data_IF_775487704119
#
_entry.id   IF_775487704119
#
_cell.length_a   1.000
_cell.length_b   1.000
_cell.length_c   1.000
_cell.angle_alpha   90.00
_cell.angle_beta   90.00
_cell.angle_gamma   90.00
#
_symmetry.space_group_name_H-M   'P 1'
#
loop_
_entity.id
_entity.type
_entity.pdbx_description
1 polymer ?
#
# COMPACT_ATOMS: atom_id res chain seq x y z
N UNK A 1 -9.59 0.98 11.39
CA UNK A 1 -8.20 0.96 11.20
C UNK A 1 -7.78 1.83 9.58
N UNK A 2 -7.21 2.55 8.90
CA UNK A 2 -7.07 3.11 7.99
C UNK A 2 -5.88 2.51 7.06
N UNK A 3 -6.09 1.48 6.78
CA UNK A 3 -5.09 0.30 6.49
C UNK A 3 -5.22 0.40 4.72
N UNK A 4 -4.22 0.82 4.05
CA UNK A 4 -4.64 0.62 2.18
C UNK A 4 -3.62 -0.60 2.06
N UNK A 5 -4.29 -1.99 1.05
CA UNK A 5 -3.60 -2.59 0.99
C UNK A 5 -3.60 -2.45 -0.63
N UNK A 6 -2.26 -2.92 -0.98
CA UNK A 6 -2.00 -2.87 -2.21
C UNK A 6 -1.28 -4.07 -3.10
N UNK A 7 -0.96 -4.54 -4.05
CA UNK A 7 -0.50 -5.23 -4.90
C UNK A 7 0.78 -5.00 -5.76
N UNK A 8 1.64 -5.13 -5.52
CA UNK A 8 2.68 -5.35 -6.63
C UNK A 8 2.06 -5.74 -7.89
N UNK A 9 2.62 -5.44 -8.99
CA UNK A 9 2.97 -5.94 -10.51
C UNK A 9 3.58 -7.86 -9.66
N UNK A 10 3.58 -8.33 -11.07
CA UNK A 10 4.41 -9.66 -11.12
C UNK A 10 5.65 -8.62 -12.16
N UNK A 11 6.66 -9.24 -11.57
CA UNK A 11 8.34 -9.00 -11.91
C UNK A 11 8.67 -7.78 -11.59
N UNK A 12 7.88 -7.13 -10.56
CA UNK A 12 8.44 -5.86 -9.97
C UNK A 12 9.90 -6.57 -9.10
N UNK A 13 10.86 -6.25 -8.88
CA UNK A 13 12.13 -6.40 -8.25
C UNK A 13 11.86 -5.86 -6.91
N UNK A 14 12.59 -6.78 -5.96
CA UNK A 14 12.63 -6.35 -4.63
C UNK A 14 13.17 -5.04 -4.68
N UNK A 15 14.12 -4.75 -4.86
CA UNK A 15 14.67 -3.43 -4.19
C UNK A 15 13.91 -2.20 -4.79
N UNK A 16 12.66 -2.26 -6.04
CA UNK A 16 12.19 -1.22 -6.54
C UNK A 16 10.76 -1.72 -5.27
N UNK A 17 10.14 -2.37 -5.08
CA UNK A 17 9.46 -2.53 -4.01
C UNK A 17 9.77 -2.29 -2.88
N UNK A 18 10.82 -2.25 -2.65
CA UNK A 18 11.55 -1.45 -0.82
C UNK A 18 11.51 -0.21 -1.47
N UNK A 19 12.07 0.50 -2.35
CA UNK A 19 11.99 1.59 -2.45
C UNK A 19 10.96 2.28 -2.58
N UNK A 20 9.33 1.98 -2.89
CA UNK A 20 8.00 2.33 -2.60
C UNK A 20 7.66 2.14 -1.38
N UNK A 21 8.22 1.18 -0.59
CA UNK A 21 8.04 1.19 0.12
C UNK A 21 8.02 2.09 1.32
N UNK A 22 9.57 2.51 0.93
CA UNK A 22 9.99 3.76 2.30
C UNK A 22 9.93 4.87 1.34
N UNK A 23 9.17 5.38 -0.04
CA UNK A 23 8.62 6.32 -0.18
C UNK A 23 6.92 6.45 0.48
N UNK A 24 6.48 5.29 0.82
CA UNK A 24 5.33 5.73 1.85
C UNK A 24 5.22 5.66 2.85
N UNK A 25 6.89 5.22 3.69
CA UNK A 25 6.89 5.74 4.83
C UNK A 25 7.23 7.20 5.03
N UNK A 26 8.06 7.61 4.43
CA UNK A 26 8.34 9.35 4.25
C UNK A 26 7.13 10.31 4.22
N UNK A 27 5.76 9.49 3.30
CA UNK A 27 4.78 10.27 3.09
C UNK A 27 4.28 11.06 4.25
N UNK A 28 3.43 12.35 4.26
CA UNK A 28 3.17 12.87 5.35
C UNK A 28 1.67 11.87 5.61
N UNK A 29 1.90 11.95 7.05
CA UNK A 29 0.21 10.96 7.23
C UNK A 29 0.38 9.42 6.83
N UNK A 30 1.39 8.62 6.78
CA UNK A 30 1.97 7.60 6.68
C UNK A 30 2.56 7.00 8.27
N UNK A 31 1.80 6.35 8.96
CA UNK A 31 2.43 5.60 10.31
C UNK A 31 3.27 4.43 9.72
N UNK A 32 2.98 3.51 9.22
CA UNK A 32 3.45 2.49 8.72
C UNK A 32 3.71 1.85 7.73
N UNK A 33 4.36 1.46 6.71
CA UNK A 33 3.64 0.78 5.40
C UNK A 33 4.88 -0.79 5.43
N UNK A 34 4.52 -1.64 4.61
CA UNK A 34 5.14 -2.87 4.66
C UNK A 34 4.87 -3.97 3.53
N UNK A 35 5.57 -4.99 3.73
CA UNK A 35 4.93 -6.14 2.76
C UNK A 35 3.83 -7.08 4.25
N UNK A 36 2.87 -7.73 3.80
CA UNK A 36 2.07 -9.12 4.36
C UNK A 36 2.41 -9.99 4.32
N UNK A 37 3.56 -10.52 3.89
CA UNK A 37 4.12 -11.70 4.05
C UNK A 37 5.60 -11.95 3.00
N UNK A 38 6.53 -11.47 3.45
CA UNK A 38 7.45 -11.20 2.76
C UNK A 38 8.21 -12.51 1.99
N UNK A 39 8.18 -13.60 3.17
CA UNK A 39 8.24 -15.15 3.22
C UNK A 39 7.20 -16.46 3.05
N UNK A 40 6.12 -15.57 2.24
CA UNK A 40 5.17 -16.65 1.88
C UNK A 40 5.66 -16.90 0.59
N UNK A 41 5.72 -18.79 0.90
CA UNK A 41 5.68 -19.76 -0.03
C UNK A 41 5.09 -19.50 -1.80
N UNK A 42 3.89 -18.75 -1.58
CA UNK A 42 3.00 -18.63 -2.39
C UNK A 42 3.56 -17.24 -3.02
N UNK A 43 3.87 -16.71 -4.64
CA UNK A 43 4.39 -15.67 -4.89
C UNK A 43 3.33 -14.48 -5.45
N UNK A 44 2.17 -15.01 -5.05
CA UNK A 44 1.15 -14.21 -4.96
C UNK A 44 1.17 -13.02 -3.71
N UNK A 45 1.32 -13.89 -2.75
CA UNK A 45 0.91 -13.22 -1.32
C UNK A 45 2.55 -12.75 -0.54
N UNK A 46 3.59 -12.55 -1.12
CA UNK A 46 4.74 -12.03 -1.78
C UNK A 46 4.42 -10.17 -1.98
N UNK A 47 3.95 -10.52 -2.88
CA UNK A 47 3.37 -9.17 -3.70
C UNK A 47 2.44 -8.34 -3.04
N UNK A 48 1.73 -8.91 -1.90
CA UNK A 48 0.96 -7.91 -1.21
C UNK A 48 1.86 -7.07 -0.25
N UNK A 49 1.25 -6.02 -0.33
CA UNK A 49 1.25 -4.85 0.59
C UNK A 49 0.62 -3.96 1.07
N UNK A 50 1.30 -3.39 2.40
CA UNK A 50 0.25 -2.52 2.92
C UNK A 50 0.92 -1.17 3.63
N UNK A 51 -0.19 -0.08 3.75
CA UNK A 51 0.15 1.30 4.22
C UNK A 51 -0.84 1.40 4.91
N UNK A 52 -0.42 2.22 6.56
CA UNK A 52 -1.38 2.60 7.50
C UNK A 52 -1.07 4.00 7.34
N UNK A 53 -2.49 4.58 7.20
CA UNK A 53 -2.73 5.84 7.11
C UNK A 53 -3.41 6.48 8.33
N UNK A 54 -2.93 7.88 8.70
CA UNK A 54 -2.84 8.83 9.90
C UNK A 54 -4.40 9.35 9.99
N UNK A 55 -5.16 9.19 8.81
CA UNK A 55 -6.26 9.70 8.63
C UNK A 55 -6.12 9.96 7.16
N UNK A 56 -8.06 10.38 6.83
CA UNK A 56 -8.47 10.02 5.35
C UNK A 56 -7.69 11.18 4.00
N UNK A 57 -7.08 12.21 4.18
CA UNK A 57 -6.39 12.85 3.65
C UNK A 57 -4.98 12.14 3.51
N UNK A 58 -4.08 11.37 4.04
CA UNK A 58 -3.55 10.29 4.04
C UNK A 58 -3.58 9.34 3.48
N UNK A 59 -4.69 8.42 3.19
CA UNK A 59 -5.18 7.51 2.71
C UNK A 59 -5.88 8.10 0.93
N UNK A 60 -6.43 9.12 0.62
CA UNK A 60 -6.64 9.94 -0.38
C UNK A 60 -5.09 10.12 -1.22
N UNK A 61 -3.88 10.51 -0.60
CA UNK A 61 -2.81 10.83 -0.93
C UNK A 61 -1.86 9.93 -1.46
N UNK A 62 -1.90 9.08 -0.39
CA UNK A 62 -1.18 7.77 -0.86
C UNK A 62 -1.60 6.37 -1.43
N UNK A 63 -3.43 6.35 -2.07
CA UNK A 63 -3.69 5.89 -3.11
C UNK A 63 -3.45 6.48 -4.27
N UNK A 64 -3.67 7.64 -4.19
CA UNK A 64 -3.29 8.91 -5.58
C UNK A 64 -1.71 7.97 -5.90
N UNK A 65 -0.84 8.20 -5.17
CA UNK A 65 1.00 7.68 -5.28
C UNK A 65 0.51 6.41 -6.39
N UNK A 66 0.31 5.53 -5.33
CA UNK A 66 0.30 4.56 -5.43
C UNK A 66 -0.86 3.74 -7.05
N UNK A 67 -1.91 4.01 -7.37
CA UNK A 67 -2.19 4.22 -8.52
C UNK A 67 -1.52 4.95 -9.38
N UNK A 68 -0.65 5.56 -9.66
CA UNK A 68 0.17 6.34 -10.64
C UNK A 68 1.51 5.69 -10.70
N UNK A 69 1.98 4.35 -9.94
CA UNK A 69 3.31 3.75 -9.78
C UNK A 69 3.05 2.75 -11.22
N UNK A 70 3.57 2.66 -12.55
CA UNK A 70 3.13 1.33 -13.14
C UNK A 70 3.64 0.21 -12.56
N UNK A 71 4.38 0.13 -11.03
CA UNK A 71 4.72 -1.77 -10.56
C UNK A 71 3.61 -2.26 -9.58
N UNK A 72 2.30 -1.01 -9.58
CA UNK A 72 1.28 -1.62 -8.82
C UNK A 72 0.03 -1.86 -9.39
N UNK A 73 -0.20 -3.17 -9.42
CA UNK A 73 -1.54 -3.56 -10.24
C UNK A 73 -2.50 -3.55 -9.64
N UNK A 74 -2.82 -3.67 -7.96
CA UNK A 74 -4.30 -2.76 -7.23
C UNK A 74 -3.90 -2.10 -5.84
N UNK A 75 -5.21 -1.50 -5.84
CA UNK A 75 -4.92 -0.68 -4.74
C UNK A 75 -6.51 -0.82 -4.00
N UNK A 76 -6.41 -1.55 -2.82
CA UNK A 76 -7.84 -1.76 -2.17
C UNK A 76 -7.70 -0.77 -0.75
N UNK A 77 -8.92 0.52 -1.02
CA UNK A 77 -8.44 1.59 0.14
C UNK A 77 -9.52 0.97 0.63
N UNK A 78 -9.14 1.18 2.39
CA UNK A 78 -10.44 0.76 3.81
C UNK A 78 -11.59 1.40 3.29
N UNK A 79 -12.69 0.55 3.84
CA UNK A 79 -14.02 1.25 3.76
C UNK A 79 -14.14 2.57 4.02
N UNK A 80 -14.94 3.19 3.59
CA UNK A 80 -15.23 4.92 3.79
C UNK A 80 -15.82 4.13 4.99
N UNK A 81 -15.79 5.03 6.48
CA UNK A 81 -16.47 5.01 7.02
C UNK A 81 -17.88 5.59 7.47
N UNK A 82 -18.68 4.94 5.98
CA UNK A 82 -20.18 5.65 6.17
C UNK A 82 -20.97 5.81 7.65
N UNK A 83 -20.83 7.14 7.78
CA UNK A 83 -21.86 7.53 8.61
C UNK A 83 -23.08 7.01 8.16
N UNK A 84 -23.64 6.32 8.72
CA UNK A 84 -24.59 5.35 9.21
C UNK A 84 -25.44 6.59 9.69
N UNK A 85 -26.29 7.29 9.05
CA UNK A 85 -27.47 7.94 9.29
C UNK A 85 -28.79 7.55 10.02
#
# INVERSE_FOLDING_TARGET
>A
MNTILFTFREGTGDDRRDGILEQLRQAVGIKAAGQVRPNASLPRLRRLAYAEAAGEDAITQASRLLKNLPEIESVELPPARGIAA
#
